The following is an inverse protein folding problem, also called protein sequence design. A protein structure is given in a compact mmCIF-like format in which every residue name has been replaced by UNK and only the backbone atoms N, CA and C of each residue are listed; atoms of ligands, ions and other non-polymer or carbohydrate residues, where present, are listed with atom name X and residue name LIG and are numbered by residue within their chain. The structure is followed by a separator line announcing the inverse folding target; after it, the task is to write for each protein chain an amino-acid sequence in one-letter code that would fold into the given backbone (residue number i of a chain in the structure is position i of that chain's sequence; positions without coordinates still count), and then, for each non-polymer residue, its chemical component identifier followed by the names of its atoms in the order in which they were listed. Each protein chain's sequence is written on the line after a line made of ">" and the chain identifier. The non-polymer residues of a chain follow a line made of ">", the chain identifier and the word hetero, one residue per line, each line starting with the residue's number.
data_IF_762451827852
#
_entry.id   IF_762451827852
#
_cell.length_a   1.000
_cell.length_b   1.000
_cell.length_c   1.000
_cell.angle_alpha   90.00
_cell.angle_beta   90.00
_cell.angle_gamma   90.00
#
_symmetry.space_group_name_H-M   'P 1'
#
loop_
_entity.id
_entity.type
_entity.pdbx_description
1 polymer ?
#
# COMPACT_ATOMS: atom_id res chain seq x y z
N UNK A 1 -37.22 16.56 15.55
CA UNK A 1 -36.71 15.24 15.32
C UNK A 1 -36.53 15.87 13.87
N UNK A 2 -36.38 16.59 13.21
CA UNK A 2 -35.65 16.77 11.36
C UNK A 2 -34.23 17.38 11.99
N UNK A 3 -33.50 16.59 11.29
CA UNK A 3 -32.05 16.77 11.37
C UNK A 3 -31.57 17.80 10.03
N UNK A 4 -31.22 19.11 9.74
CA UNK A 4 -31.70 19.87 8.27
C UNK A 4 -30.24 19.35 7.81
N UNK A 5 -28.84 19.06 8.19
CA UNK A 5 -27.94 18.90 8.14
C UNK A 5 -27.66 17.21 7.72
N UNK A 6 -27.94 16.58 7.06
CA UNK A 6 -27.36 15.12 6.38
C UNK A 6 -26.51 14.91 5.91
N UNK A 7 -25.56 14.28 6.51
CA UNK A 7 -24.30 13.88 5.39
C UNK A 7 -24.38 12.99 4.74
N UNK A 8 -24.42 13.34 3.27
CA UNK A 8 -24.73 12.73 1.64
C UNK A 8 -23.49 12.42 1.23
N UNK A 9 -23.36 11.13 -0.17
CA UNK A 9 -22.46 11.21 -0.55
C UNK A 9 -22.71 11.19 -2.25
N UNK A 10 -22.09 11.72 -3.22
CA UNK A 10 -22.66 11.62 -4.63
C UNK A 10 -22.16 10.49 -5.40
N UNK A 11 -22.97 10.12 -6.37
CA UNK A 11 -22.89 8.79 -7.65
C UNK A 11 -21.51 8.71 -7.87
N UNK A 12 -20.62 9.65 -7.61
CA UNK A 12 -18.96 9.68 -8.50
C UNK A 12 -18.16 9.33 -7.89
N UNK A 13 -18.17 9.59 -6.40
CA UNK A 13 -17.58 9.51 -4.97
C UNK A 13 -16.82 8.34 -4.87
N UNK A 14 -15.72 7.99 -4.84
CA UNK A 14 -14.63 6.94 -4.73
C UNK A 14 -15.33 5.88 -3.11
N UNK A 15 -15.56 4.47 -3.46
CA UNK A 15 -15.89 3.75 -2.73
C UNK A 15 -15.29 3.73 -1.38
N UNK A 16 -13.59 4.42 -1.12
CA UNK A 16 -12.86 4.30 -0.22
C UNK A 16 -13.09 5.97 0.73
N UNK A 17 -13.38 6.77 -0.42
CA UNK A 17 -13.69 7.88 0.29
C UNK A 17 -15.19 8.01 1.07
N UNK A 18 -16.16 7.25 0.53
CA UNK A 18 -17.40 6.40 1.05
C UNK A 18 -17.64 6.38 2.86
N UNK A 19 -16.30 5.10 2.44
CA UNK A 19 -15.96 4.42 3.75
C UNK A 19 -15.34 5.27 4.58
N UNK A 20 -14.82 5.94 4.42
CA UNK A 20 -13.64 6.95 5.47
C UNK A 20 -14.61 8.30 5.85
N UNK A 21 -15.80 8.17 5.12
CA UNK A 21 -16.45 9.32 5.85
C UNK A 21 -17.56 8.77 6.54
N UNK A 22 -18.22 7.11 6.29
CA UNK A 22 -18.79 6.78 7.23
C UNK A 22 -18.34 6.09 8.45
N UNK A 23 -17.19 5.93 8.50
CA UNK A 23 -16.43 5.40 9.65
C UNK A 23 -16.08 6.94 10.54
N UNK A 24 -15.45 7.95 10.08
CA UNK A 24 -15.17 9.33 10.77
C UNK A 24 -16.46 9.77 11.29
N UNK A 25 -17.67 9.32 11.12
CA UNK A 25 -18.85 10.17 11.31
C UNK A 25 -19.90 8.89 12.26
N UNK A 26 -19.69 7.54 11.79
CA UNK A 26 -19.97 6.45 12.91
C UNK A 26 -21.62 5.84 12.00
N UNK A 27 -21.76 6.67 10.96
CA UNK A 27 -22.86 6.10 9.97
C UNK A 27 -23.10 4.85 9.96
N UNK A 28 -24.61 4.48 10.03
CA UNK A 28 -25.31 3.28 9.86
C UNK A 28 -25.28 2.97 8.19
N UNK A 29 -25.64 4.35 7.43
CA UNK A 29 -26.37 4.55 6.22
C UNK A 29 -25.89 5.65 6.07
N UNK A 30 -25.56 6.01 4.65
CA UNK A 30 -25.31 7.33 3.88
C UNK A 30 -26.17 8.01 2.76
N UNK A 31 -26.65 8.42 2.60
CA UNK A 31 -27.92 8.89 1.38
C UNK A 31 -26.96 8.98 0.54
N UNK A 32 -27.52 8.52 -0.62
CA UNK A 32 -26.79 8.82 -2.05
C UNK A 32 -27.36 9.63 -2.85
N UNK A 33 -26.87 11.02 -3.65
CA UNK A 33 -27.38 11.75 -4.22
C UNK A 33 -27.14 12.24 -5.71
N UNK A 34 -27.74 12.44 -6.35
CA UNK A 34 -27.42 12.84 -7.72
C UNK A 34 -26.40 14.27 -7.55
N UNK A 35 -26.05 14.26 -8.72
CA UNK A 35 -25.04 15.94 -8.62
C UNK A 35 -26.49 17.18 -8.70
N UNK A 36 -27.88 16.75 -9.31
CA UNK A 36 -28.82 17.85 -9.05
C UNK A 36 -29.42 17.41 -7.53
N UNK A 37 -28.97 17.14 -6.60
CA UNK A 37 -29.64 16.91 -4.91
C UNK A 37 -30.67 16.27 -5.33
N UNK A 38 -31.10 15.38 -6.22
CA UNK A 38 -31.99 14.28 -6.20
C UNK A 38 -31.23 12.95 -5.34
N UNK A 39 -32.50 12.49 -4.24
CA UNK A 39 -31.82 11.17 -3.73
C UNK A 39 -32.08 9.88 -4.80
N UNK A 40 -30.66 9.42 -4.60
CA UNK A 40 -31.32 8.32 -5.84
C UNK A 40 -31.02 6.71 -5.23
N UNK A 41 -30.46 6.78 -3.66
CA UNK A 41 -30.68 5.39 -2.65
C UNK A 41 -29.69 5.67 -1.38
N UNK A 42 -29.35 4.81 -1.07
CA UNK A 42 -28.55 4.76 0.61
C UNK A 42 -27.24 3.69 0.24
N UNK A 43 -26.29 3.72 0.98
CA UNK A 43 -25.09 3.05 1.23
C UNK A 43 -24.83 2.85 2.39
N UNK A 44 -25.13 1.26 2.96
CA UNK A 44 -25.35 0.80 4.48
C UNK A 44 -23.91 0.62 4.91
N UNK A 45 -23.55 0.11 6.24
CA UNK A 45 -21.90 -0.07 6.96
C UNK A 45 -21.83 -1.84 6.30
N UNK A 46 -22.82 -2.62 6.62
CA UNK A 46 -22.87 -3.43 5.55
C UNK A 46 -21.85 -4.19 4.80
N UNK A 47 -21.87 -2.81 3.38
CA UNK A 47 -21.40 -2.66 1.79
C UNK A 47 -20.33 -2.19 2.17
N UNK A 48 -20.07 -1.36 3.28
CA UNK A 48 -19.01 -0.52 3.60
C UNK A 48 -17.66 -1.36 3.95
N UNK A 49 -18.18 -2.48 5.06
CA UNK A 49 -17.59 -3.27 5.46
C UNK A 49 -16.74 -4.40 4.56
N UNK A 50 -17.19 -4.86 3.72
CA UNK A 50 -16.77 -5.45 2.19
C UNK A 50 -15.45 -4.60 2.09
N UNK A 51 -15.30 -3.24 1.66
CA UNK A 51 -14.71 -2.28 1.05
C UNK A 51 -13.68 -2.17 1.85
N UNK A 52 -13.61 -1.98 3.11
CA UNK A 52 -12.80 -1.56 4.12
C UNK A 52 -11.96 -2.57 4.18
N UNK A 53 -11.92 -4.11 3.89
CA UNK A 53 -11.31 -5.48 4.17
C UNK A 53 -10.59 -6.00 2.78
N UNK A 54 -11.15 -4.92 1.43
CA UNK A 54 -10.53 -5.22 0.06
C UNK A 54 -9.16 -4.56 0.37
N UNK A 55 -9.79 -2.98 1.11
CA UNK A 55 -8.55 -1.85 0.88
C UNK A 55 -7.42 -2.55 1.63
N UNK A 56 -7.71 -3.28 2.60
CA UNK A 56 -6.64 -3.84 3.74
C UNK A 56 -5.72 -4.90 2.78
N UNK A 57 -6.34 -5.45 2.56
CA UNK A 57 -5.20 -6.82 1.63
C UNK A 57 -4.71 -6.25 0.38
N UNK A 58 -5.28 -4.87 -0.24
CA UNK A 58 -4.39 -4.83 -1.59
C UNK A 58 -3.03 -4.04 -0.78
N UNK A 59 -3.23 -3.21 0.33
CA UNK A 59 -2.29 -2.51 1.15
C UNK A 59 -1.23 -3.36 1.59
N UNK A 60 -1.88 -4.93 1.92
CA UNK A 60 -0.52 -5.79 2.11
C UNK A 60 -0.13 -6.45 0.75
N UNK A 61 -0.87 -6.77 -0.21
CA UNK A 61 -0.45 -6.97 -1.11
C UNK A 61 0.52 -5.98 -2.40
N UNK A 62 0.57 -4.89 -1.78
CA UNK A 62 1.78 -3.96 -1.93
C UNK A 62 2.79 -3.93 -1.42
N UNK A 63 2.45 -3.87 -0.28
CA UNK A 63 4.04 -4.01 0.60
C UNK A 63 4.72 -5.33 0.46
N UNK A 64 4.06 -6.12 -0.39
CA UNK A 64 4.63 -8.02 -0.46
C UNK A 64 4.96 -7.46 -1.70
N UNK A 65 5.12 -6.66 -2.47
CA UNK A 65 5.53 -6.03 -4.20
C UNK A 65 4.31 -7.25 -4.88
N UNK A 66 3.24 -7.15 -5.00
CA UNK A 66 2.86 -7.96 -5.83
C UNK A 66 1.63 -6.80 -7.02
N UNK A 67 1.65 -6.89 -8.18
CA UNK A 67 1.43 -5.81 -8.94
C UNK A 67 -0.05 -6.58 -9.44
N UNK A 68 -0.74 -7.31 -9.51
CA UNK A 68 -1.96 -8.01 -10.10
C UNK A 68 -2.99 -8.05 -8.77
N UNK A 69 -3.75 -8.15 -9.13
CA UNK A 69 -5.30 -8.75 -7.98
C UNK A 69 -4.38 -10.77 -8.92
N UNK A 70 -3.97 -10.94 -7.51
CA UNK A 70 -4.23 -12.62 -7.37
C UNK A 70 -4.98 -13.22 -6.44
N UNK A 71 -5.98 -14.04 -7.21
CA UNK A 71 -6.82 -14.86 -6.30
C UNK A 71 -6.05 -16.23 -5.91
N UNK A 72 -6.42 -16.30 -4.72
CA UNK A 72 -5.88 -17.80 -4.30
C UNK A 72 -5.46 -18.99 -5.01
N UNK A 73 -6.56 -19.02 -5.62
CA UNK A 73 -6.42 -20.52 -6.66
C UNK A 73 -5.33 -19.96 -8.24
N UNK A 74 -4.94 -18.94 -7.83
CA UNK A 74 -4.21 -18.76 -9.40
C UNK A 74 -2.95 -19.86 -9.44
N UNK A 75 -2.56 -20.13 -10.61
CA UNK A 75 -1.22 -20.78 -10.74
C UNK A 75 0.07 -19.81 -10.77
N UNK A 76 0.88 -20.90 -10.09
CA UNK A 76 2.11 -20.57 -9.93
C UNK A 76 2.64 -19.75 -10.72
N UNK A 77 2.82 -19.70 -11.92
CA UNK A 77 3.11 -19.23 -13.21
C UNK A 77 2.62 -17.86 -13.22
N UNK A 78 1.19 -17.39 -13.13
CA UNK A 78 0.71 -16.01 -12.83
C UNK A 78 1.59 -14.91 -11.12
N UNK A 79 1.46 -16.04 -10.52
CA UNK A 79 2.16 -15.52 -9.00
C UNK A 79 3.66 -15.07 -9.13
N UNK A 80 4.49 -15.75 -9.88
CA UNK A 80 5.99 -15.65 -10.30
C UNK A 80 6.09 -14.61 -10.91
N UNK A 81 5.18 -14.13 -12.64
CA UNK A 81 5.09 -13.02 -13.32
C UNK A 81 4.80 -12.12 -12.34
N UNK A 82 3.88 -12.09 -11.43
CA UNK A 82 3.69 -10.47 -10.55
C UNK A 82 5.22 -10.14 -9.81
N UNK A 83 5.54 -11.05 -9.43
CA UNK A 83 6.86 -10.34 -8.47
C UNK A 83 8.04 -10.22 -9.30
N UNK A 84 7.86 -10.81 -10.84
CA UNK A 84 9.31 -11.22 -11.77
C UNK A 84 9.35 -9.74 -11.59
N UNK A 85 8.85 -8.25 -12.38
CA UNK A 85 9.03 -7.05 -12.73
C UNK A 85 9.40 -6.72 -11.24
N UNK A 86 9.43 -6.71 -10.05
CA UNK A 86 9.97 -5.65 -9.18
C UNK A 86 10.97 -6.82 -8.43
N UNK A 87 11.09 -8.16 -8.51
CA UNK A 87 12.48 -8.84 -8.43
C UNK A 87 13.40 -8.27 -8.95
N UNK A 88 13.58 -8.50 -10.77
CA UNK A 88 14.34 -7.37 -11.30
C UNK A 88 14.33 -6.48 -10.93
N UNK A 89 13.69 -4.96 -10.90
CA UNK A 89 14.31 -3.72 -10.32
C UNK A 89 15.40 -4.39 -8.80
N UNK A 90 14.39 -4.87 -8.30
CA UNK A 90 15.81 -5.17 -7.06
C UNK A 90 17.36 -5.71 -7.07
N UNK A 91 16.56 -6.64 -8.09
CA UNK A 91 18.64 -7.20 -8.58
C UNK A 91 19.39 -6.42 -9.32
N UNK A 92 18.98 -5.61 -10.45
CA UNK A 92 19.86 -4.35 -10.64
C UNK A 92 20.16 -3.51 -9.99
N UNK A 93 19.41 -2.99 -8.95
CA UNK A 93 19.41 -2.35 -7.87
C UNK A 93 20.98 -2.91 -7.24
N UNK A 94 20.68 -3.85 -6.92
CA UNK A 94 21.66 -4.83 -5.82
C UNK A 94 22.31 -4.81 -6.78
N UNK A 95 23.17 -4.75 -8.25
CA UNK A 95 24.26 -4.73 -9.16
C UNK A 95 24.79 -3.68 -9.05
N UNK A 96 23.56 -2.27 -9.16
CA UNK A 96 24.69 -1.04 -9.13
C UNK A 96 25.34 -0.85 -7.42
N UNK A 97 24.20 -1.34 -6.51
CA UNK A 97 25.17 -1.40 -5.26
C UNK A 97 26.72 -1.76 -5.33
N UNK A 98 26.38 -3.48 -5.57
CA UNK A 98 27.59 -4.18 -5.38
C UNK A 98 28.94 -3.41 -6.45
N UNK A 99 28.53 -2.53 -7.31
CA UNK A 99 29.58 -1.71 -8.53
C UNK A 99 29.61 -1.03 -7.67
N UNK A 100 28.95 -0.40 -6.68
CA UNK A 100 29.14 1.17 -6.06
C UNK A 100 30.42 0.81 -5.02
N UNK A 101 29.77 -0.46 -4.05
CA UNK A 101 30.65 -0.57 -3.36
C UNK A 101 32.89 -1.33 -3.95
N UNK A 102 32.39 -1.46 -5.40
CA UNK A 102 34.13 -1.45 -6.33
C UNK A 102 34.88 -0.58 -6.29
N UNK A 103 33.74 0.96 -5.89
CA UNK A 103 34.89 2.17 -5.99
C UNK A 103 35.88 1.95 -4.86
N UNK A 104 35.01 1.80 -3.83
CA UNK A 104 36.27 1.54 -2.62
C UNK A 104 37.00 0.08 -2.29
N UNK A 105 37.59 -0.40 -3.14
CA UNK A 105 37.90 -1.76 -3.27
C UNK A 105 39.51 -1.59 -2.59
N UNK A 106 40.04 -0.53 -2.59
CA UNK A 106 41.63 0.36 -2.57
C UNK A 106 41.14 0.56 -0.83
N UNK A 107 40.23 0.84 -0.30
CA UNK A 107 40.10 0.93 1.05
C UNK A 107 39.54 0.04 1.78
N UNK A 108 38.67 -1.42 1.16
CA UNK A 108 38.40 -2.28 1.82
C UNK A 108 40.27 -3.17 1.78
N UNK A 109 40.85 -3.05 0.76
CA UNK A 109 42.02 -3.57 1.46
C UNK A 109 43.17 -2.97 2.21
N UNK A 110 42.60 -1.96 2.51
CA UNK A 110 43.55 -0.62 3.22
C UNK A 110 42.60 -1.40 5.26
N UNK A 111 41.70 -1.82 4.97
CA UNK A 111 41.08 -2.16 6.20
C UNK A 111 39.74 -2.96 5.85
N UNK A 112 39.78 -4.15 5.57
CA UNK A 112 39.10 -5.55 5.71
C UNK A 112 38.08 -5.24 6.78
N UNK A 113 38.21 -4.77 7.90
CA UNK A 113 37.29 -5.05 8.92
C UNK A 113 35.99 -4.21 8.29
N UNK A 114 35.74 -3.19 7.41
CA UNK A 114 34.92 -2.14 6.82
C UNK A 114 33.67 -3.23 6.40
N UNK A 115 34.11 -4.41 5.51
CA UNK A 115 33.35 -5.24 4.97
C UNK A 115 32.49 -5.76 5.76
N UNK A 116 32.96 -6.11 7.45
CA UNK A 116 31.70 -6.74 7.99
C UNK A 116 30.40 -5.88 8.44
N UNK A 117 30.92 -4.82 8.38
CA UNK A 117 29.86 -3.42 8.56
C UNK A 117 28.98 -3.23 7.31
N UNK A 118 29.57 -3.42 6.41
CA UNK A 118 28.45 -3.24 5.26
C UNK A 118 26.94 -3.97 5.42
N UNK A 119 26.71 -5.42 5.50
CA UNK A 119 25.85 -5.96 5.79
C UNK A 119 24.48 -5.21 7.02
N UNK A 120 25.79 -5.17 7.81
CA UNK A 120 25.02 -4.72 9.13
C UNK A 120 24.26 -3.11 8.92
N UNK A 121 24.48 -2.27 8.32
CA UNK A 121 24.54 -0.71 7.30
C UNK A 121 23.36 -1.07 6.92
N UNK A 122 23.69 -2.30 5.88
CA UNK A 122 22.64 -2.12 4.57
C UNK A 122 21.51 -2.77 5.14
N UNK A 123 21.15 -3.78 6.25
CA UNK A 123 20.17 -4.49 6.82
C UNK A 123 18.97 -3.24 7.56
N UNK A 124 20.08 -2.48 8.36
CA UNK A 124 19.60 -1.69 9.16
C UNK A 124 18.77 -0.50 8.72
N UNK A 125 19.46 0.24 7.48
CA UNK A 125 19.06 1.29 6.69
C UNK A 125 17.77 0.48 6.11
N UNK A 126 17.80 -0.90 5.44
CA UNK A 126 16.50 -1.02 4.59
C UNK A 126 15.59 -1.25 5.82
N UNK A 127 15.61 -1.82 6.49
CA UNK A 127 14.82 -2.20 7.94
C UNK A 127 13.94 -0.90 8.51
N UNK A 128 14.54 0.42 8.70
CA UNK A 128 14.49 1.55 8.86
C UNK A 128 13.13 2.43 7.50
N UNK A 129 14.21 2.02 6.72
CA UNK A 129 13.22 2.39 5.15
C UNK A 129 11.91 1.61 5.55
N UNK A 130 11.46 -0.05 5.61
CA UNK A 130 10.27 -0.41 5.70
C UNK A 130 9.46 0.06 6.79
N UNK A 131 10.35 0.15 7.92
CA UNK A 131 9.82 0.32 8.92
C UNK A 131 8.79 2.49 8.74
N UNK A 132 9.45 3.05 8.01
CA UNK A 132 8.95 4.67 8.03
C UNK A 132 8.04 4.58 6.79
N UNK A 133 8.36 3.88 5.67
CA UNK A 133 7.31 3.75 4.85
C UNK A 133 5.91 3.26 5.05
N UNK A 134 5.85 2.16 6.15
CA UNK A 134 4.79 0.97 6.57
C UNK A 134 3.78 2.41 7.20
N UNK A 135 4.76 3.51 8.19
CA UNK A 135 4.05 4.38 8.97
C UNK A 135 3.38 5.23 8.02
N UNK A 136 4.18 5.73 6.83
CA UNK A 136 3.79 7.11 5.87
C UNK A 136 2.70 6.39 5.60
N UNK A 137 2.14 4.66 4.75
CA UNK A 137 1.43 4.20 4.31
C UNK A 137 -0.17 4.29 4.88
N UNK A 138 0.19 3.66 6.12
CA UNK A 138 -0.40 3.84 7.39
C UNK A 138 -1.63 5.47 7.75
N UNK A 139 -0.79 6.22 7.72
CA UNK A 139 -0.68 7.63 7.71
C UNK A 139 -1.95 8.28 6.54
N UNK A 140 -1.87 7.59 5.46
CA UNK A 140 -2.56 7.94 4.17
C UNK A 140 -3.73 7.28 3.81
N UNK A 141 -3.25 5.77 3.82
CA UNK A 141 -4.96 4.69 3.90
C UNK A 141 -5.28 5.74 5.11
#
# INVERSE_FOLDING_TARGET
>A
IYVPNIITVYTYEDKEEVAKLMQRYDLEAVPVISTRGTLLGRITIDDVMDVVKELAEDGQRAMAGISEDIEEDDSIWMLARARLPWLLIGMIGGLLGAQFIGFFDDQLLAVPAMAFFIPLIMATGGNVGIQSSTIVVQTLA
#
